data_IF_669577951982
#
_entry.id   IF_669577951982
#
_cell.length_a   1.000
_cell.length_b   1.000
_cell.length_c   1.000
_cell.angle_alpha   90.00
_cell.angle_beta   90.00
_cell.angle_gamma   90.00
#
_symmetry.space_group_name_H-M   'P 1'
#
loop_
_entity.id
_entity.type
_entity.pdbx_description
1 polymer ?
#
# COMPACT_ATOMS: atom_id res chain seq x y z
N UNK A 1 -36.23 27.94 -9.80
CA UNK A 1 -34.83 27.92 -9.26
C UNK A 1 -34.75 26.39 -8.89
N UNK A 2 -33.79 25.58 -9.71
CA UNK A 2 -33.20 24.29 -9.74
C UNK A 2 -32.52 23.85 -8.08
N UNK A 3 -33.26 23.29 -7.31
CA UNK A 3 -32.61 22.66 -6.39
C UNK A 3 -31.43 22.24 -7.12
N UNK A 4 -30.16 22.35 -6.52
CA UNK A 4 -28.83 22.05 -6.88
C UNK A 4 -28.58 21.02 -5.81
N UNK A 5 -28.81 19.74 -5.91
CA UNK A 5 -28.97 18.29 -5.03
C UNK A 5 -26.94 18.00 -4.92
N UNK A 6 -26.69 18.80 -3.80
CA UNK A 6 -25.32 18.44 -2.84
C UNK A 6 -25.27 17.03 -2.72
N UNK A 7 -24.60 16.52 -3.25
CA UNK A 7 -24.22 15.04 -3.27
C UNK A 7 -22.96 14.58 -2.45
N UNK A 8 -23.42 14.11 -1.08
CA UNK A 8 -22.00 13.75 -0.54
C UNK A 8 -21.56 11.94 -0.72
N UNK A 9 -20.08 11.93 -0.97
CA UNK A 9 -19.52 10.65 -1.13
C UNK A 9 -19.34 10.52 0.16
N UNK A 10 -19.92 9.49 0.58
CA UNK A 10 -19.19 8.34 1.40
C UNK A 10 -18.54 7.48 1.43
N UNK A 11 -17.45 7.48 2.26
CA UNK A 11 -16.39 7.04 2.32
C UNK A 11 -16.58 5.46 3.02
N UNK A 12 -15.75 4.47 2.09
CA UNK A 12 -15.50 3.20 2.98
C UNK A 12 -14.30 3.12 3.89
N UNK A 13 -14.80 2.11 4.77
CA UNK A 13 -13.70 1.88 6.12
C UNK A 13 -12.86 0.59 5.66
N UNK A 14 -11.93 0.53 6.22
CA UNK A 14 -10.91 -0.87 5.93
C UNK A 14 -12.28 -1.91 6.37
N UNK A 15 -12.75 -1.79 7.58
CA UNK A 15 -13.47 -3.34 8.29
C UNK A 15 -14.72 -3.23 7.02
N UNK A 16 -15.13 -2.87 6.20
CA UNK A 16 -16.39 -2.30 4.99
C UNK A 16 -15.68 -3.20 3.85
N UNK A 17 -14.23 -2.73 3.45
CA UNK A 17 -13.44 -3.69 2.39
C UNK A 17 -13.29 -4.85 2.91
N UNK A 18 -12.94 -5.32 4.00
CA UNK A 18 -12.37 -6.89 4.40
C UNK A 18 -13.69 -7.56 4.66
N UNK A 19 -14.85 -6.89 4.72
CA UNK A 19 -16.26 -7.69 4.42
C UNK A 19 -16.54 -8.13 2.79
N UNK A 20 -16.47 -7.05 2.44
CA UNK A 20 -16.50 -6.74 1.05
C UNK A 20 -15.65 -8.13 -0.06
N UNK A 21 -14.07 -8.62 0.64
CA UNK A 21 -13.57 -9.46 0.51
C UNK A 21 -14.07 -10.75 0.58
N UNK A 22 -14.31 -11.25 1.81
CA UNK A 22 -14.93 -11.80 2.83
C UNK A 22 -15.98 -12.51 2.06
N UNK A 23 -17.00 -12.05 1.46
CA UNK A 23 -18.41 -11.95 0.36
C UNK A 23 -18.22 -12.09 -0.94
N UNK A 24 -16.98 -12.51 -1.59
CA UNK A 24 -16.89 -12.39 -2.66
C UNK A 24 -17.21 -11.39 -3.66
N UNK A 25 -17.93 -10.48 -2.85
CA UNK A 25 -17.95 -8.72 -3.95
C UNK A 25 -16.76 -7.72 -4.42
N UNK A 26 -15.66 -8.32 -3.30
CA UNK A 26 -14.40 -8.21 -4.49
C UNK A 26 -13.95 -9.57 -4.47
N UNK A 27 -13.60 -9.83 -6.15
CA UNK A 27 -12.96 -11.37 -6.14
C UNK A 27 -11.64 -11.58 -5.65
N UNK A 28 -11.52 -12.46 -4.99
CA UNK A 28 -9.90 -13.02 -4.99
C UNK A 28 -8.71 -12.66 -5.87
N UNK A 29 -8.71 -12.50 -7.04
CA UNK A 29 -8.04 -11.76 -8.17
C UNK A 29 -7.53 -10.31 -7.87
N UNK A 30 -8.85 -9.50 -7.51
CA UNK A 30 -8.69 -7.92 -7.51
C UNK A 30 -7.58 -7.75 -6.57
N UNK A 31 -6.85 -7.13 -6.86
CA UNK A 31 -6.05 -5.58 -6.20
C UNK A 31 -6.36 -4.43 -6.39
N UNK A 32 -6.75 -4.47 -4.92
CA UNK A 32 -7.57 -2.80 -4.56
C UNK A 32 -6.53 -2.64 -3.24
N UNK A 33 -6.87 -1.32 -3.18
CA UNK A 33 -6.20 -0.37 -2.00
C UNK A 33 -7.33 0.79 -2.10
N UNK A 34 -7.22 0.95 -0.60
CA UNK A 34 -8.17 2.06 -0.06
C UNK A 34 -7.54 3.17 0.46
N UNK A 35 -8.07 4.43 -0.78
CA UNK A 35 -7.13 5.77 -0.18
C UNK A 35 -8.43 6.93 -0.09
N UNK A 36 -8.07 7.25 0.97
CA UNK A 36 -9.24 8.31 1.39
C UNK A 36 -10.78 8.07 1.62
N UNK A 37 -10.83 6.88 1.51
CA UNK A 37 -12.59 5.95 1.75
C UNK A 37 -12.83 5.62 0.08
N UNK A 38 -11.51 5.86 -0.63
CA UNK A 38 -12.19 5.23 -2.19
C UNK A 38 -11.68 4.07 -2.25
N UNK A 39 -12.10 2.81 -2.82
CA UNK A 39 -11.87 2.15 -3.43
C UNK A 39 -10.97 2.19 -4.31
N UNK A 40 -9.61 1.82 -4.89
CA UNK A 40 -9.25 1.74 -6.07
C UNK A 40 -8.86 0.20 -6.71
N UNK A 41 -9.20 -0.01 -7.89
CA UNK A 41 -8.31 -0.78 -8.44
C UNK A 41 -7.07 -0.66 -8.93
N UNK A 42 -6.14 -1.80 -8.67
CA UNK A 42 -4.56 -1.68 -9.20
C UNK A 42 -4.61 -2.54 -10.37
N UNK A 43 -3.57 -2.23 -10.96
CA UNK A 43 -3.36 -2.47 -12.57
C UNK A 43 -2.90 -3.81 -12.17
N UNK A 44 -2.71 -4.70 -13.14
CA UNK A 44 -1.93 -5.97 -13.24
C UNK A 44 -0.76 -5.80 -13.29
N UNK A 45 0.50 -6.37 -12.67
CA UNK A 45 1.83 -6.65 -12.44
C UNK A 45 2.59 -7.16 -13.96
N UNK A 46 2.82 -6.65 -14.72
CA UNK A 46 3.87 -6.66 -16.01
C UNK A 46 5.25 -7.28 -15.44
N UNK A 47 5.86 -7.93 -16.52
CA UNK A 47 7.04 -8.42 -15.98
C UNK A 47 8.19 -7.26 -15.96
N UNK A 48 8.36 -6.49 -16.13
CA UNK A 48 9.23 -5.14 -15.93
C UNK A 48 9.12 -4.87 -14.77
N UNK A 49 8.07 -4.76 -13.96
CA UNK A 49 7.45 -4.79 -12.58
C UNK A 49 7.85 -5.11 -11.67
N UNK A 50 7.65 -6.58 -12.07
CA UNK A 50 8.00 -8.15 -11.05
C UNK A 50 9.44 -8.29 -11.00
N UNK A 51 10.23 -8.04 -11.88
CA UNK A 51 11.52 -7.82 -12.36
C UNK A 51 12.34 -7.53 -11.67
N UNK A 52 11.90 -6.06 -11.71
CA UNK A 52 12.49 -4.72 -10.67
C UNK A 52 12.16 -4.54 -9.07
N UNK A 53 10.84 -5.64 -8.85
CA UNK A 53 10.68 -5.22 -7.26
C UNK A 53 11.25 -6.62 -6.84
N UNK A 54 11.40 -7.57 -7.66
CA UNK A 54 12.66 -9.14 -7.31
C UNK A 54 14.14 -8.30 -6.82
N UNK A 55 14.61 -7.52 -7.40
CA UNK A 55 15.81 -7.03 -7.77
C UNK A 55 15.96 -6.33 -6.19
N UNK A 56 14.94 -5.25 -6.26
CA UNK A 56 15.06 -4.06 -4.84
C UNK A 56 15.11 -4.85 -3.72
N UNK A 57 14.28 -6.00 -3.58
CA UNK A 57 13.85 -6.83 -2.29
C UNK A 57 15.14 -7.85 -2.12
N UNK A 58 15.60 -7.97 -3.25
CA UNK A 58 17.22 -8.58 -2.93
C UNK A 58 17.90 -7.84 -2.74
N UNK A 59 18.37 -6.91 -3.26
CA UNK A 59 19.00 -6.11 -2.80
C UNK A 59 19.17 -5.34 -1.32
N UNK A 60 17.69 -5.10 -1.10
CA UNK A 60 17.56 -4.42 0.53
C UNK A 60 17.98 -5.69 1.39
N UNK A 61 17.53 -7.20 1.19
CA UNK A 61 17.95 -7.90 1.79
C UNK A 61 19.24 -7.81 2.40
N UNK A 62 19.82 -7.91 1.06
CA UNK A 62 21.52 -8.65 1.55
C UNK A 62 22.01 -7.10 2.15
N UNK A 63 21.25 -5.76 2.03
CA UNK A 63 22.04 -4.66 2.41
C UNK A 63 21.82 -4.02 4.06
N UNK A 64 20.64 -4.86 4.38
CA UNK A 64 20.29 -4.88 5.51
C UNK A 64 20.55 -5.65 6.80
N UNK A 65 20.38 -5.63 8.45
CA UNK A 65 20.45 -6.69 9.13
C UNK A 65 19.42 -7.41 8.99
N UNK A 66 18.92 -8.70 8.89
CA UNK A 66 17.91 -9.70 9.02
C UNK A 66 17.31 -10.01 10.39
N UNK A 67 18.09 -9.21 11.22
CA UNK A 67 17.40 -9.72 12.66
C UNK A 67 16.97 -8.47 12.98
N UNK A 68 17.03 -6.88 12.29
CA UNK A 68 16.65 -5.73 12.75
C UNK A 68 15.10 -5.40 11.74
N UNK A 69 15.62 -6.06 10.09
CA UNK A 69 14.63 -5.29 9.22
C UNK A 69 13.69 -6.80 8.45
N UNK A 70 12.80 -6.73 8.40
CA UNK A 70 12.13 -7.41 7.50
C UNK A 70 11.99 -6.75 5.91
N UNK A 71 12.11 -7.30 5.36
CA UNK A 71 12.10 -6.83 3.40
C UNK A 71 10.85 -7.30 2.93
N UNK A 72 10.05 -7.06 2.73
CA UNK A 72 8.94 -8.02 1.75
C UNK A 72 8.19 -7.28 0.58
N UNK A 73 7.71 -7.79 -0.30
CA UNK A 73 6.70 -7.05 -1.47
C UNK A 73 5.02 -7.56 -0.96
N UNK A 74 4.34 -6.10 -1.47
CA UNK A 74 2.77 -6.67 -1.72
C UNK A 74 2.39 -7.06 -0.23
N UNK A 75 2.56 -6.48 0.65
CA UNK A 75 2.29 -6.17 2.15
C UNK A 75 1.17 -5.32 2.34
N UNK A 76 0.11 -5.48 2.71
CA UNK A 76 -0.65 -4.49 3.08
C UNK A 76 -0.44 -3.13 4.26
N UNK A 77 -0.44 -1.94 3.70
CA UNK A 77 -0.04 -1.24 5.21
C UNK A 77 -0.95 -0.43 5.72
N UNK A 78 -1.45 -0.68 6.83
CA UNK A 78 -2.33 0.15 7.20
C UNK A 78 -2.46 1.66 7.90
N UNK A 79 -2.73 2.58 7.07
CA UNK A 79 -2.45 3.85 7.65
C UNK A 79 -3.47 4.41 8.41
N UNK A 80 -5.07 4.44 8.18
CA UNK A 80 -6.11 4.86 9.39
C UNK A 80 -7.24 4.18 8.84
N UNK A 81 -8.52 3.84 9.51
CA UNK A 81 -9.29 3.36 8.92
C UNK A 81 -9.97 3.41 7.79
N UNK A 82 -9.63 4.42 6.56
CA UNK A 82 -9.93 4.91 5.85
C UNK A 82 -8.60 4.65 4.57
N UNK A 83 -7.58 3.92 4.90
CA UNK A 83 -6.21 4.00 4.03
C UNK A 83 -5.49 2.87 4.19
N UNK A 84 -5.78 1.67 3.34
CA UNK A 84 -5.21 0.94 3.72
C UNK A 84 -4.38 0.78 1.85
N UNK A 85 -2.99 0.99 1.68
CA UNK A 85 -2.53 0.31 0.74
C UNK A 85 -1.48 -0.50 0.96
N UNK A 86 -0.85 -1.13 -0.59
CA UNK A 86 -0.30 -2.49 -0.96
C UNK A 86 1.29 -2.10 -1.74
N UNK A 87 1.93 -1.55 -1.10
CA UNK A 87 3.17 -1.09 -1.55
C UNK A 87 4.04 -2.41 -2.36
N UNK A 88 4.60 -1.91 -3.34
CA UNK A 88 5.43 -2.88 -3.57
C UNK A 88 6.62 -3.91 -3.15
N UNK A 89 7.15 -2.75 -2.22
CA UNK A 89 8.25 -2.88 -1.35
C UNK A 89 8.22 -2.58 0.07
N UNK A 90 8.41 -3.01 1.09
CA UNK A 90 8.55 -2.64 2.52
C UNK A 90 9.69 -2.90 3.06
N UNK A 91 10.12 -2.55 3.32
CA UNK A 91 11.34 -2.16 4.88
C UNK A 91 11.10 -1.94 5.93
N UNK A 92 10.76 -2.86 7.33
CA UNK A 92 10.10 -2.61 8.27
C UNK A 92 10.81 -2.90 9.58
N UNK A 93 10.23 -2.70 10.35
CA UNK A 93 11.35 -2.71 11.70
C UNK A 93 11.06 -4.56 11.75
N UNK A 94 11.74 -5.22 12.40
CA UNK A 94 11.53 -6.64 12.69
C UNK A 94 10.78 -6.91 13.68
N UNK A 95 9.45 -7.35 13.77
CA UNK A 95 8.64 -8.38 14.83
C UNK A 95 8.64 -9.62 14.95
N UNK A 96 8.63 -9.93 16.37
CA UNK A 96 8.70 -11.45 16.23
C UNK A 96 7.72 -12.77 16.26
N UNK A 97 6.42 -12.14 15.71
CA UNK A 97 5.34 -12.31 14.83
C UNK A 97 5.56 -12.30 13.01
N UNK A 98 6.56 -11.17 12.54
CA UNK A 98 6.70 -11.34 11.21
C UNK A 98 5.63 -10.98 10.49
N UNK A 99 4.67 -9.95 11.38
CA UNK A 99 3.45 -9.11 11.66
C UNK A 99 2.28 -10.07 11.00
N UNK A 100 1.99 -11.39 11.60
CA UNK A 100 1.61 -12.93 11.06
C UNK A 100 0.05 -12.27 11.83
N UNK A 101 0.33 -11.44 13.02
CA UNK A 101 -1.41 -10.85 13.85
C UNK A 101 -1.93 -9.87 13.42
N UNK A 102 -1.30 -8.70 13.05
CA UNK A 102 -1.62 -7.56 12.58
C UNK A 102 -0.69 -6.98 11.22
N UNK A 103 -1.37 -5.95 10.07
CA UNK A 103 -0.63 -5.32 9.47
C UNK A 103 0.18 -4.71 9.97
N UNK A 104 1.35 -4.04 9.20
CA UNK A 104 2.06 -3.17 9.27
C UNK A 104 1.69 -1.39 9.48
N UNK A 105 1.60 -0.62 10.34
CA UNK A 105 1.48 0.42 10.33
C UNK A 105 2.76 1.78 9.95
N UNK A 106 2.55 2.73 9.64
CA UNK A 106 3.71 3.87 9.55
C UNK A 106 4.68 3.75 10.54
N UNK A 107 4.29 3.44 11.66
CA UNK A 107 5.01 3.41 12.64
C UNK A 107 6.48 2.20 12.78
N UNK A 108 6.33 1.35 11.65
CA UNK A 108 7.15 0.33 11.34
C UNK A 108 7.93 -0.03 10.34
N UNK A 109 7.10 0.95 9.34
CA UNK A 109 8.45 1.15 8.21
C UNK A 109 10.03 2.22 8.69
N UNK A 110 10.86 1.62 7.81
CA UNK A 110 11.70 2.61 7.21
C UNK A 110 11.72 2.95 5.81
N UNK A 111 11.54 1.84 5.16
CA UNK A 111 11.38 2.36 3.79
C UNK A 111 10.27 1.81 2.95
N UNK A 112 9.52 2.81 2.22
CA UNK A 112 8.22 2.59 1.35
C UNK A 112 8.67 2.50 -0.06
N UNK A 113 8.52 1.75 -1.01
CA UNK A 113 8.84 1.61 -2.40
C UNK A 113 7.75 1.57 -3.11
N UNK A 114 7.54 2.47 -4.02
CA UNK A 114 6.76 2.10 -5.07
C UNK A 114 7.18 2.31 -6.09
N UNK A 115 7.12 0.71 -7.38
CA UNK A 115 7.74 0.23 -8.74
C UNK A 115 6.46 0.78 -9.62
N UNK A 116 6.83 2.12 -10.37
CA UNK A 116 5.73 3.20 -11.46
C UNK A 116 6.09 2.16 -12.63
N UNK A 117 5.76 1.97 -12.77
CA UNK A 117 4.82 1.89 -14.72
C UNK A 117 3.93 2.31 -15.25
N UNK A 118 2.72 2.29 -14.90
CA UNK A 118 1.33 3.00 -15.03
C UNK A 118 1.24 4.47 -14.07
N UNK A 119 1.31 3.91 -13.28
CA UNK A 119 0.86 4.82 -12.23
C UNK A 119 1.65 6.07 -11.76
N UNK A 120 2.69 6.42 -12.54
CA UNK A 120 4.03 7.55 -12.16
C UNK A 120 3.53 8.81 -11.43
N UNK A 121 2.43 9.51 -12.01
CA UNK A 121 1.52 10.45 -11.52
C UNK A 121 0.93 10.12 -10.13
N UNK A 122 0.44 9.02 -9.99
CA UNK A 122 -0.50 9.01 -8.95
C UNK A 122 0.52 8.79 -7.46
N UNK A 123 1.62 7.42 -8.03
CA UNK A 123 2.66 7.30 -7.05
C UNK A 123 3.81 8.57 -6.22
N UNK A 124 4.03 9.10 -7.53
CA UNK A 124 4.68 11.04 -7.32
C UNK A 124 3.98 11.78 -6.13
N UNK A 125 2.58 11.91 -6.68
CA UNK A 125 1.49 12.95 -6.40
C UNK A 125 0.98 11.99 -5.18
N UNK A 126 -0.10 12.08 -5.17
CA UNK A 126 -1.35 11.40 -4.36
C UNK A 126 -1.10 10.41 -2.87
N UNK A 127 -0.17 9.31 -3.72
CA UNK A 127 0.58 8.42 -2.61
C UNK A 127 1.92 8.94 -1.71
N UNK A 128 2.60 9.80 -2.66
CA UNK A 128 3.81 10.64 -1.76
C UNK A 128 2.88 11.22 -0.63
N UNK A 129 2.11 12.35 -0.91
CA UNK A 129 1.38 12.79 0.39
C UNK A 129 0.86 12.27 1.26
N UNK A 130 0.33 11.16 0.84
CA UNK A 130 -0.77 10.43 1.95
C UNK A 130 0.38 9.82 2.92
N UNK A 131 1.11 9.39 2.27
CA UNK A 131 2.60 8.47 3.18
C UNK A 131 3.25 9.40 3.63
N UNK A 132 3.55 10.67 3.34
CA UNK A 132 3.98 11.71 3.95
C UNK A 132 3.24 12.18 5.37
N UNK A 133 1.97 12.47 5.26
CA UNK A 133 0.38 12.76 6.16
C UNK A 133 0.65 11.72 6.92
N UNK A 134 0.97 10.52 6.97
CA UNK A 134 0.81 9.44 8.16
C UNK A 134 1.91 9.15 8.50
N UNK A 135 3.32 10.08 8.42
CA UNK A 135 4.97 9.77 9.00
C UNK A 135 5.52 8.56 8.55
N UNK A 136 5.39 8.42 7.45
CA UNK A 136 5.84 7.42 6.64
C UNK A 136 7.22 8.15 6.79
N UNK A 137 8.86 7.78 7.33
CA UNK A 137 10.17 8.40 7.16
C UNK A 137 10.92 8.26 6.23
N UNK A 138 10.35 7.26 4.78
CA UNK A 138 11.17 7.13 3.89
C UNK A 138 10.61 6.66 2.41
N UNK A 139 10.21 7.14 1.31
CA UNK A 139 9.27 6.83 0.43
C UNK A 139 10.04 7.16 -0.65
N UNK A 140 10.51 6.11 -1.41
CA UNK A 140 10.92 5.63 -2.80
C UNK A 140 10.17 5.39 -4.40
N UNK A 141 9.82 6.23 -5.24
CA UNK A 141 9.38 6.15 -6.55
C UNK A 141 10.22 5.60 -7.52
N UNK A 142 10.17 4.05 -7.91
CA UNK A 142 11.54 3.66 -8.90
C UNK A 142 10.72 3.79 -10.21
N UNK A 143 10.70 3.89 -10.97
CA UNK A 143 10.19 3.82 -13.01
C UNK A 143 11.66 3.87 -13.76
#
# INVERSE_FOLDING_TARGET
MATVLEHTRRKLDVDTVYHLLETGRIGPEERVELVDGELLTMPAIGTRHGSVTSRLIEQLVDATDRAAVLVTGSMPLRLDRYNELEPDVLALKRRDDDYAQSHPTPADTLLVIEVSDSTRAFDRGRKAELYARFGVAEYWVVD
#
